data_IF_154824171727
#
_entry.id   IF_154824171727
#
_cell.length_a   1.000
_cell.length_b   1.000
_cell.length_c   1.000
_cell.angle_alpha   90.00
_cell.angle_beta   90.00
_cell.angle_gamma   90.00
#
_symmetry.space_group_name_H-M   'P 1'
#
loop_
_entity.id
_entity.type
_entity.pdbx_description
1 polymer ?
#
# COMPACT_ATOMS: atom_id res chain seq x y z
N UNK A 1 -9.50 -28.28 -0.57
CA UNK A 1 -9.57 -27.43 0.72
C UNK A 1 -9.03 -25.91 0.46
N UNK A 2 -9.37 -25.07 0.43
CA UNK A 2 -9.42 -23.63 0.24
C UNK A 2 -8.68 -22.99 1.33
N UNK A 3 -7.70 -23.05 1.68
CA UNK A 3 -6.46 -22.32 2.70
C UNK A 3 -7.52 -20.91 3.69
N UNK A 4 -7.88 -20.22 5.00
CA UNK A 4 -8.56 -19.27 5.10
C UNK A 4 -7.21 -17.92 4.86
N UNK A 5 -7.73 -17.35 4.02
CA UNK A 5 -5.91 -16.43 3.59
C UNK A 5 -6.29 -15.42 4.64
N UNK A 6 -5.25 -15.04 5.21
CA UNK A 6 -5.02 -14.79 7.05
C UNK A 6 -4.62 -13.16 6.01
N UNK A 7 -5.57 -12.05 6.69
CA UNK A 7 -5.31 -10.49 5.92
C UNK A 7 -3.62 -10.27 6.63
N UNK A 8 -2.95 -9.57 5.67
CA UNK A 8 -1.47 -9.88 5.52
C UNK A 8 -1.10 -8.71 5.67
N UNK A 9 -0.01 -7.68 5.62
CA UNK A 9 0.27 -7.81 7.25
C UNK A 9 -0.47 -7.90 8.41
N UNK A 10 -0.19 -8.07 9.38
CA UNK A 10 -0.36 -7.74 10.63
C UNK A 10 -0.42 -6.48 10.90
N UNK A 11 -1.34 -6.29 12.12
CA UNK A 11 -1.23 -4.89 12.56
C UNK A 11 0.07 -3.88 13.31
N UNK A 12 0.97 -5.00 12.96
CA UNK A 12 2.39 -4.63 13.69
C UNK A 12 3.07 -4.50 12.26
N UNK A 13 2.57 -4.83 11.05
CA UNK A 13 3.03 -5.05 10.00
C UNK A 13 4.12 -6.17 9.73
N UNK A 14 3.77 -7.13 10.31
CA UNK A 14 4.39 -8.13 10.57
C UNK A 14 3.86 -9.33 9.11
N UNK A 15 4.04 -10.11 8.28
CA UNK A 15 3.93 -10.83 7.48
C UNK A 15 4.52 -12.62 8.06
N UNK A 16 3.71 -13.20 9.04
CA UNK A 16 4.46 -14.24 9.84
C UNK A 16 5.49 -13.88 10.76
N UNK A 17 6.79 -14.33 10.56
CA UNK A 17 7.70 -14.09 11.39
C UNK A 17 8.91 -12.64 10.73
N UNK A 18 8.30 -12.60 9.26
CA UNK A 18 9.29 -11.06 8.26
C UNK A 18 8.38 -9.74 8.68
N UNK A 19 8.93 -8.78 8.73
CA UNK A 19 8.15 -7.84 8.49
C UNK A 19 8.51 -6.58 9.66
N UNK A 20 7.35 -5.75 10.35
CA UNK A 20 7.58 -4.58 11.39
C UNK A 20 8.50 -3.84 10.99
N UNK A 21 8.88 -2.95 11.98
CA UNK A 21 9.09 -1.72 12.32
C UNK A 21 10.48 -1.47 13.14
N UNK A 22 11.90 -2.02 12.93
CA UNK A 22 12.98 -2.08 13.44
C UNK A 22 13.58 -0.49 13.03
N UNK A 23 12.99 0.13 13.59
CA UNK A 23 13.60 1.77 13.28
C UNK A 23 13.68 2.55 14.76
N UNK A 24 14.14 3.79 14.91
CA UNK A 24 14.24 4.45 16.10
C UNK A 24 13.06 4.92 16.50
N UNK A 25 13.09 5.36 17.49
CA UNK A 25 11.30 5.90 18.18
C UNK A 25 10.75 6.94 17.33
N UNK A 26 11.60 7.79 17.15
CA UNK A 26 11.47 9.08 16.54
C UNK A 26 10.93 9.32 14.69
N UNK A 27 11.93 7.73 14.02
CA UNK A 27 11.36 7.65 12.99
C UNK A 27 9.76 7.10 12.58
N UNK A 28 9.87 5.88 13.69
CA UNK A 28 8.29 5.21 14.41
C UNK A 28 7.22 6.30 14.19
N UNK A 29 7.49 7.13 15.05
CA UNK A 29 5.92 8.36 15.15
C UNK A 29 6.05 8.84 13.58
N UNK A 30 6.89 9.29 13.12
CA UNK A 30 6.30 9.84 11.72
C UNK A 30 5.45 8.76 10.80
N UNK A 31 6.34 7.24 10.93
CA UNK A 31 5.52 6.49 9.63
C UNK A 31 4.19 5.75 10.37
N UNK A 32 3.52 5.86 11.40
CA UNK A 32 2.84 5.86 12.02
C UNK A 32 1.65 6.74 11.61
N UNK A 33 2.10 8.05 11.70
CA UNK A 33 1.14 9.38 10.89
C UNK A 33 0.89 8.63 9.35
N UNK A 34 2.33 8.84 8.38
CA UNK A 34 2.02 8.82 7.07
C UNK A 34 0.97 6.86 7.09
N UNK A 35 0.99 6.02 7.83
CA UNK A 35 0.28 4.42 7.75
C UNK A 35 -0.83 5.34 8.01
N UNK A 36 -1.36 6.13 9.08
CA UNK A 36 -2.83 6.77 9.48
C UNK A 36 -3.72 7.34 7.97
N UNK A 37 -2.47 8.37 7.88
CA UNK A 37 -3.12 9.20 6.26
C UNK A 37 -3.49 8.09 5.39
N UNK A 38 -2.66 6.92 4.90
CA UNK A 38 -2.64 5.88 3.83
C UNK A 38 -4.15 5.40 4.05
N UNK A 39 -4.06 4.76 5.45
CA UNK A 39 -5.58 3.95 5.49
C UNK A 39 -6.72 4.84 5.65
N UNK A 40 -6.53 6.24 5.71
CA UNK A 40 -7.56 6.97 5.74
C UNK A 40 -7.98 6.93 3.93
N UNK A 41 -6.73 7.39 3.01
CA UNK A 41 -7.34 8.05 1.99
C UNK A 41 -7.23 7.02 0.71
N UNK A 42 -6.81 5.31 1.02
CA UNK A 42 -6.93 4.74 0.28
C UNK A 42 -7.48 3.73 -0.84
N UNK A 43 -8.37 4.10 0.15
CA UNK A 43 -10.15 3.49 -0.45
C UNK A 43 -11.12 4.29 -0.72
N UNK A 44 -10.48 5.59 -0.63
CA UNK A 44 -11.24 6.94 -0.85
C UNK A 44 -11.41 6.94 -2.35
N UNK A 45 -12.75 7.60 -3.03
CA UNK A 45 -12.90 7.47 -4.57
C UNK A 45 -12.06 9.07 -4.67
N UNK A 46 -12.39 9.85 -4.37
CA UNK A 46 -11.30 10.86 -4.63
C UNK A 46 -9.81 10.64 -4.85
N UNK A 47 -9.04 9.70 -3.75
CA UNK A 47 -7.74 9.56 -4.26
C UNK A 47 -7.17 8.72 -5.35
N UNK A 48 -8.33 8.01 -5.40
CA UNK A 48 -8.71 6.43 -6.08
C UNK A 48 -8.62 7.36 -7.92
N UNK A 49 -9.36 8.12 -7.86
CA UNK A 49 -9.26 9.06 -9.27
C UNK A 49 -8.91 9.34 -9.79
N UNK A 50 -7.65 10.33 -8.70
CA UNK A 50 -6.80 10.95 -9.28
C UNK A 50 -5.75 10.58 -9.76
N UNK A 51 -5.54 9.41 -8.72
CA UNK A 51 -4.17 8.71 -9.27
C UNK A 51 -4.71 7.96 -10.14
N UNK A 52 -5.74 7.39 -10.63
CA UNK A 52 -6.36 6.58 -12.13
C UNK A 52 -6.07 7.65 -13.23
N UNK A 53 -6.32 8.89 -13.28
CA UNK A 53 -6.28 10.53 -13.81
C UNK A 53 -5.09 10.13 -14.26
N UNK A 54 -4.19 10.55 -13.53
CA UNK A 54 -2.27 10.53 -13.67
C UNK A 54 -1.91 9.09 -14.00
N UNK A 55 -2.36 7.92 -13.68
CA UNK A 55 -1.84 7.14 -14.53
C UNK A 55 -2.12 7.18 -15.92
N UNK A 56 -3.12 7.26 -16.42
CA UNK A 56 -3.55 7.37 -17.60
C UNK A 56 -3.06 8.48 -18.77
N UNK A 57 -2.70 9.85 -18.12
CA UNK A 57 -2.66 11.23 -18.72
C UNK A 57 -1.62 11.89 -18.80
N UNK A 58 -0.60 11.35 -17.18
CA UNK A 58 0.78 11.83 -17.00
C UNK A 58 1.68 10.58 -17.47
N UNK A 59 1.47 9.40 -16.49
CA UNK A 59 2.66 8.63 -16.58
C UNK A 59 2.13 7.43 -18.41
N UNK A 60 1.27 7.51 -19.05
CA UNK A 60 0.70 6.55 -20.20
C UNK A 60 0.48 5.30 -19.90
N UNK A 61 -0.09 4.84 -18.51
CA UNK A 61 -0.24 3.23 -18.53
C UNK A 61 -1.92 3.41 -19.15
N UNK A 62 -2.28 2.06 -19.53
CA UNK A 62 -1.82 0.92 -19.31
C UNK A 62 -0.19 0.63 -20.20
N UNK A 63 0.58 -0.03 -19.71
CA UNK A 63 2.00 -0.23 -20.19
C UNK A 63 1.28 -1.69 -21.44
N UNK A 64 1.92 -1.71 -22.64
CA UNK A 64 1.08 -2.57 -23.06
C UNK A 64 2.23 -3.97 -22.90
N UNK A 65 1.44 -5.26 -22.52
CA UNK A 65 2.25 -6.33 -22.70
C UNK A 65 2.77 -6.87 -24.19
N UNK A 66 4.20 -7.14 -24.52
CA UNK A 66 4.60 -7.75 -25.80
C UNK A 66 4.54 -9.26 -25.57
N UNK A 67 4.50 -10.26 -26.84
CA UNK A 67 4.97 -11.38 -26.84
C UNK A 67 6.25 -11.37 -27.26
N UNK A 68 7.38 -11.99 -27.07
CA UNK A 68 8.63 -12.16 -27.22
C UNK A 68 8.87 -12.99 -27.87
#
# INVERSE_FOLDING_TARGET
MKMPSIPMPDENGYFGEYGGQFIPPELKAVMDEITAAYLEIRDSAAFQDELHELQSTYIGRPSPLFYA
#
